data_IF_317797477977
#
_entry.id   IF_317797477977
#
_cell.length_a   1.000
_cell.length_b   1.000
_cell.length_c   1.000
_cell.angle_alpha   90.00
_cell.angle_beta   90.00
_cell.angle_gamma   90.00
#
_symmetry.space_group_name_H-M   'P 1'
#
loop_
_entity.id
_entity.type
_entity.pdbx_description
1 polymer ?
#
# COMPACT_ATOMS: atom_id res chain seq x y z
N UNK A 1 -27.28 17.37 -1.76
CA UNK A 1 -27.76 16.38 -2.43
C UNK A 1 -26.13 15.69 -2.01
N UNK A 2 -26.47 14.68 -0.99
CA UNK A 2 -25.35 13.38 -0.49
C UNK A 2 -25.10 12.37 -1.78
N UNK A 3 -24.36 12.25 -2.22
CA UNK A 3 -24.43 11.16 -3.38
C UNK A 3 -24.80 9.80 -2.48
N UNK A 4 -25.25 8.90 -2.94
CA UNK A 4 -25.63 7.62 -2.77
C UNK A 4 -24.25 7.09 -2.44
N UNK A 5 -23.39 7.18 -3.03
CA UNK A 5 -21.90 5.96 -3.35
C UNK A 5 -21.08 6.68 -2.29
N UNK A 6 -21.33 7.74 -1.72
CA UNK A 6 -20.66 7.98 -0.21
C UNK A 6 -20.30 7.08 0.89
N UNK A 7 -21.16 6.12 0.79
CA UNK A 7 -20.65 5.18 2.15
C UNK A 7 -19.78 3.83 1.35
N UNK A 8 -19.24 3.71 0.15
CA UNK A 8 -18.56 2.88 -0.23
C UNK A 8 -17.29 3.17 -0.77
N UNK A 9 -16.61 2.23 -0.80
CA UNK A 9 -15.06 2.27 -1.42
C UNK A 9 -15.31 2.75 -2.92
N UNK A 10 -16.08 2.77 -3.60
CA UNK A 10 -16.07 3.00 -5.32
C UNK A 10 -15.38 3.66 -5.82
N UNK A 11 -15.74 5.48 -5.53
CA UNK A 11 -14.66 6.48 -5.35
C UNK A 11 -13.56 6.30 -5.22
N UNK A 12 -12.82 5.60 -4.25
CA UNK A 12 -11.71 5.22 -3.81
C UNK A 12 -10.85 4.33 -5.08
N UNK A 13 -11.53 3.89 -5.56
CA UNK A 13 -10.70 2.41 -6.71
C UNK A 13 -10.66 4.00 -8.25
N UNK A 14 -10.82 4.65 -7.90
CA UNK A 14 -10.78 5.36 -9.44
C UNK A 14 -9.87 6.78 -8.81
N UNK A 15 -9.57 6.75 -7.85
CA UNK A 15 -9.04 7.88 -7.10
C UNK A 15 -6.98 8.07 -6.83
N UNK A 16 -6.30 8.93 -7.13
CA UNK A 16 -5.07 8.31 -6.92
C UNK A 16 -4.53 8.07 -5.69
N UNK A 17 -3.83 7.06 -5.27
CA UNK A 17 -3.29 6.89 -4.39
C UNK A 17 -4.06 6.36 -3.80
N UNK A 18 -5.37 6.12 -3.39
CA UNK A 18 -6.27 5.66 -2.65
C UNK A 18 -6.42 4.35 -3.33
N UNK A 19 -6.27 4.05 -5.06
CA UNK A 19 -6.57 2.92 -5.44
C UNK A 19 -5.30 1.98 -5.43
N UNK A 20 -4.09 2.43 -4.64
CA UNK A 20 -2.72 1.95 -5.19
C UNK A 20 -3.38 0.37 -4.00
N UNK A 21 -4.12 0.08 -3.31
CA UNK A 21 -4.45 -0.89 -2.58
C UNK A 21 -6.46 -0.77 -2.72
N UNK A 22 -6.78 -2.18 -3.37
CA UNK A 22 -8.06 -2.15 -3.49
C UNK A 22 -8.56 -2.66 -1.94
N UNK A 23 -9.27 -1.59 -1.29
CA UNK A 23 -10.09 -2.44 0.17
C UNK A 23 -11.77 -2.01 -0.56
N UNK A 24 -12.34 -3.14 -0.45
CA UNK A 24 -13.70 -3.01 -1.06
C UNK A 24 -14.64 -2.86 0.53
N UNK A 25 -13.93 -2.73 1.86
CA UNK A 25 -14.64 -2.71 3.43
C UNK A 25 -14.32 -1.61 3.92
N UNK A 26 -14.81 -0.53 2.88
CA UNK A 26 -14.75 1.06 3.15
C UNK A 26 -15.60 1.89 2.85
N UNK A 27 -15.29 3.44 3.15
CA UNK A 27 -16.41 4.42 3.01
C UNK A 27 -15.34 5.45 1.57
N UNK A 28 -16.09 6.23 1.36
CA UNK A 28 -14.97 7.33 0.24
C UNK A 28 -14.78 8.16 1.09
N UNK A 29 -13.53 8.65 0.16
CA UNK A 29 -12.67 9.63 0.21
C UNK A 29 -13.68 10.92 0.21
N UNK A 30 -14.66 11.17 -0.59
CA UNK A 30 -15.30 12.00 -0.69
C UNK A 30 -16.33 12.26 1.06
N UNK A 31 -16.08 11.53 1.33
CA UNK A 31 -17.06 11.21 3.16
C UNK A 31 -16.25 12.51 3.74
N UNK A 32 -14.92 12.09 3.80
CA UNK A 32 -14.01 12.76 4.53
C UNK A 32 -13.98 14.16 3.69
N UNK A 33 -13.99 14.47 2.54
CA UNK A 33 -13.81 15.53 1.99
C UNK A 33 -15.04 16.54 2.63
N UNK A 34 -15.97 16.02 2.34
CA UNK A 34 -17.55 16.25 2.75
C UNK A 34 -17.60 16.92 4.26
N UNK A 35 -17.00 15.85 5.05
CA UNK A 35 -16.92 16.39 6.68
C UNK A 35 -16.07 17.57 6.59
N UNK A 36 -14.73 17.32 6.18
CA UNK A 36 -14.23 18.28 6.23
C UNK A 36 -14.29 19.87 5.92
N UNK A 37 -14.96 19.98 4.61
CA UNK A 37 -15.02 21.16 3.76
C UNK A 37 -16.80 21.98 4.28
N UNK A 38 -16.84 21.53 5.39
CA UNK A 38 -18.43 21.62 6.13
C UNK A 38 -18.16 21.60 7.85
N UNK A 39 -17.13 21.69 7.90
CA UNK A 39 -16.49 22.67 9.33
C UNK A 39 -16.80 23.82 9.70
N UNK A 40 -16.89 24.68 10.34
CA UNK A 40 -16.54 25.68 10.72
C UNK A 40 -14.92 26.31 10.41
N UNK A 41 -14.22 25.80 10.97
CA UNK A 41 -12.92 25.97 11.07
C UNK A 41 -12.12 24.25 10.93
N UNK A 42 -11.22 24.61 9.83
CA UNK A 42 -10.03 23.31 9.14
C UNK A 42 -9.71 22.76 10.83
N UNK A 43 -9.26 21.72 10.65
CA UNK A 43 -9.33 20.82 12.20
C UNK A 43 -7.80 21.11 11.69
N UNK A 44 -7.05 21.43 12.74
CA UNK A 44 -5.73 21.13 13.15
C UNK A 44 -4.86 19.49 12.47
N UNK A 45 -5.79 18.42 13.45
CA UNK A 45 -5.47 17.06 12.96
C UNK A 45 -6.87 16.49 13.02
N UNK A 46 -6.84 14.89 12.62
CA UNK A 46 -7.84 14.17 12.16
C UNK A 46 -7.52 13.22 13.15
N UNK A 47 -8.55 12.44 13.89
CA UNK A 47 -8.11 11.25 14.50
C UNK A 47 -8.99 10.40 13.84
N UNK A 48 -8.01 9.15 13.71
CA UNK A 48 -9.32 7.73 12.67
C UNK A 48 -9.05 6.32 13.94
N UNK A 49 -10.10 6.30 14.53
CA UNK A 49 -9.55 4.93 15.19
C UNK A 49 -9.60 3.63 14.74
N UNK A 50 -10.03 3.41 13.86
CA UNK A 50 -10.05 2.21 12.85
C UNK A 50 -9.62 2.63 11.24
N UNK A 51 -8.65 2.76 11.07
CA UNK A 51 -8.49 3.48 9.62
C UNK A 51 -7.84 2.56 8.75
N UNK A 52 -7.97 1.50 8.81
CA UNK A 52 -8.14 0.38 7.78
C UNK A 52 -7.31 0.77 6.96
N UNK A 53 -7.43 0.32 5.09
CA UNK A 53 -6.37 0.86 4.62
C UNK A 53 -6.14 2.72 4.10
N UNK A 54 -6.46 3.22 5.61
CA UNK A 54 -5.58 4.89 4.93
C UNK A 54 -6.66 5.88 4.79
N UNK A 55 -8.06 5.56 4.15
CA UNK A 55 -8.77 6.94 3.25
C UNK A 55 -8.88 8.11 4.23
N UNK A 56 -9.30 7.83 5.45
CA UNK A 56 -9.29 9.13 6.21
C UNK A 56 -7.76 10.22 6.34
N UNK A 57 -6.67 9.04 6.32
CA UNK A 57 -4.97 9.45 6.63
C UNK A 57 -4.73 10.41 5.36
N UNK A 58 -5.14 9.79 4.33
CA UNK A 58 -4.84 10.07 2.71
C UNK A 58 -5.38 11.09 2.37
N UNK A 59 -6.53 11.19 2.64
CA UNK A 59 -7.72 12.55 2.35
C UNK A 59 -7.37 13.63 3.31
N UNK A 60 -7.29 13.64 4.34
CA UNK A 60 -6.32 14.49 5.37
C UNK A 60 -5.14 15.12 4.62
N UNK A 61 -4.45 14.03 4.60
CA UNK A 61 -2.89 14.50 4.04
C UNK A 61 -2.99 15.31 2.77
N UNK A 62 -3.99 15.20 1.65
CA UNK A 62 -3.88 15.83 0.50
C UNK A 62 -4.94 17.26 1.00
N UNK A 63 -5.62 17.88 1.91
CA UNK A 63 -6.00 18.88 2.43
C UNK A 63 -4.95 19.86 3.02
N UNK A 64 -3.63 19.05 3.35
CA UNK A 64 -2.65 19.60 4.38
C UNK A 64 -3.00 19.42 5.82
N UNK A 65 -3.47 18.51 6.50
CA UNK A 65 -4.36 18.51 7.49
C UNK A 65 -3.27 17.10 8.38
N UNK A 66 -3.04 17.35 9.30
CA UNK A 66 -2.28 16.52 10.17
C UNK A 66 -3.00 15.16 10.45
N UNK A 67 -2.78 13.99 10.47
CA UNK A 67 -3.94 12.57 10.97
C UNK A 67 -2.77 12.10 11.76
N UNK A 68 -3.90 11.06 12.53
CA UNK A 68 -3.41 9.99 13.05
C UNK A 68 -4.22 8.99 13.05
N UNK A 69 -3.59 7.75 12.68
CA UNK A 69 -4.65 6.39 12.71
C UNK A 69 -4.14 5.57 13.16
N UNK A 70 -5.31 4.60 13.72
CA UNK A 70 -5.24 3.45 14.34
C UNK A 70 -5.31 2.18 13.67
N UNK A 71 -4.68 1.12 13.65
CA UNK A 71 -5.12 0.14 12.66
C UNK A 71 -4.43 -1.25 13.74
N UNK A 72 -5.38 -2.15 13.58
CA UNK A 72 -4.75 -3.48 14.42
C UNK A 72 -3.58 -4.37 13.42
N UNK A 73 -4.06 -4.58 12.32
CA UNK A 73 -3.61 -5.28 11.06
C UNK A 73 -2.37 -4.56 10.80
N UNK A 74 -1.49 -5.50 10.68
CA UNK A 74 -0.60 -5.17 10.23
C UNK A 74 0.40 -4.84 9.12
N UNK A 75 -0.36 -5.54 7.85
CA UNK A 75 -0.53 -5.31 6.61
C UNK A 75 -1.10 -3.83 6.39
N UNK A 76 -2.18 -3.70 6.93
CA UNK A 76 -2.73 -2.51 6.76
C UNK A 76 -2.31 -0.96 7.09
N UNK A 77 -1.79 -1.45 7.92
CA UNK A 77 -0.26 -0.20 8.59
C UNK A 77 0.58 -0.02 7.81
N UNK A 78 1.09 -0.96 7.13
CA UNK A 78 1.97 -1.28 5.69
C UNK A 78 1.76 -0.36 4.32
N UNK A 79 0.26 -0.69 4.37
CA UNK A 79 -0.60 -0.10 3.48
C UNK A 79 -0.60 1.63 3.51
N UNK A 80 -0.99 2.09 4.42
CA UNK A 80 -1.23 3.29 5.27
C UNK A 80 0.10 3.78 4.91
N UNK A 81 1.36 3.28 5.32
CA UNK A 81 2.50 3.75 5.47
C UNK A 81 3.04 4.54 4.24
N UNK A 82 3.15 3.27 3.23
CA UNK A 82 3.14 3.14 1.94
C UNK A 82 2.46 4.23 1.04
N UNK A 83 0.88 4.03 0.74
CA UNK A 83 -0.08 5.44 0.77
C UNK A 83 0.98 6.86 1.33
N UNK A 84 0.97 6.91 2.18
CA UNK A 84 1.10 8.72 2.93
C UNK A 84 2.42 8.87 2.54
N UNK A 85 3.50 8.08 1.58
CA UNK A 85 4.99 8.55 1.15
C UNK A 85 4.68 8.57 -0.02
N UNK A 86 3.54 9.45 -0.91
CA UNK A 86 3.32 9.42 -2.09
C UNK A 86 4.45 9.59 -3.22
N UNK A 87 5.11 10.77 -2.22
CA UNK A 87 5.92 11.62 -2.88
C UNK A 87 7.70 10.68 -3.34
N UNK A 88 7.08 9.61 -3.95
CA UNK A 88 8.15 8.84 -4.82
C UNK A 88 8.96 9.54 -5.65
N UNK A 89 10.31 9.79 -5.65
CA UNK A 89 11.22 10.16 -6.24
C UNK A 89 12.24 8.86 -7.79
N UNK A 90 11.33 9.53 -9.03
CA UNK A 90 11.54 8.46 -9.83
C UNK A 90 12.71 7.93 -10.26
N UNK A 91 13.90 8.54 -10.02
CA UNK A 91 15.26 8.17 -10.20
C UNK A 91 15.55 7.14 -9.21
N UNK A 92 15.42 7.09 -7.86
CA UNK A 92 15.47 6.53 -6.96
C UNK A 92 14.73 4.92 -6.94
N UNK A 93 13.93 4.85 -7.43
CA UNK A 93 12.66 4.23 -7.87
C UNK A 93 13.13 3.34 -9.07
N UNK A 94 13.56 3.94 -10.35
CA UNK A 94 13.99 2.92 -11.18
C UNK A 94 15.66 2.75 -10.85
N UNK A 95 16.07 3.15 -9.83
CA UNK A 95 17.70 2.49 -9.42
C UNK A 95 17.43 1.66 -8.58
N UNK A 96 16.21 1.53 -7.45
CA UNK A 96 15.88 0.23 -6.57
C UNK A 96 15.08 -0.94 -7.70
N UNK A 97 14.32 -0.53 -8.56
CA UNK A 97 13.56 -1.07 -9.68
C UNK A 97 15.08 -2.43 -10.26
N UNK A 98 16.23 -1.29 -10.80
CA UNK A 98 16.87 -2.27 -11.77
C UNK A 98 18.04 -3.46 -10.40
N UNK A 99 18.34 -2.97 -9.54
CA UNK A 99 18.72 -3.51 -8.12
C UNK A 99 17.76 -5.12 -8.20
N UNK A 100 16.82 -4.94 -7.89
CA UNK A 100 15.43 -5.93 -7.92
C UNK A 100 15.35 -7.12 -8.72
N UNK A 101 15.52 -6.54 -10.43
CA UNK A 101 15.65 -7.21 -11.01
C UNK A 101 17.09 -7.77 -11.49
N UNK A 102 17.67 -7.17 -11.31
CA UNK A 102 19.03 -7.46 -10.99
C UNK A 102 19.24 -8.64 -10.07
N UNK A 103 18.99 -8.30 -9.07
CA UNK A 103 18.74 -9.83 -7.76
C UNK A 103 18.28 -11.00 -8.49
N UNK A 104 17.02 -10.86 -8.92
CA UNK A 104 16.40 -11.86 -9.13
C UNK A 104 16.98 -12.83 -10.65
N UNK A 105 17.28 -11.84 -11.42
CA UNK A 105 17.89 -12.54 -12.27
C UNK A 105 19.25 -13.40 -11.63
N UNK A 106 20.57 -13.12 -11.14
CA UNK A 106 20.96 -13.18 -10.58
C UNK A 106 21.12 -14.65 -9.34
N UNK A 107 19.59 -14.46 -9.13
CA UNK A 107 19.46 -15.99 -8.26
C UNK A 107 18.21 -16.63 -8.44
N UNK A 108 18.29 -16.47 -9.69
CA UNK A 108 17.01 -17.57 -10.74
C UNK A 108 17.52 -19.02 -10.76
N UNK A 109 18.86 -19.44 -10.52
CA UNK A 109 19.28 -20.84 -10.60
C UNK A 109 18.82 -21.61 -8.78
N UNK A 110 18.74 -20.63 -7.78
CA UNK A 110 18.47 -21.17 -6.60
C UNK A 110 17.32 -22.10 -6.56
N UNK A 111 17.45 -22.86 -6.07
CA UNK A 111 16.13 -23.95 -6.07
C UNK A 111 14.82 -23.70 -5.05
N UNK A 112 13.76 -23.51 -5.36
CA UNK A 112 13.13 -23.49 -4.57
C UNK A 112 12.88 -23.86 -2.77
N UNK A 113 13.47 -24.80 -2.76
CA UNK A 113 13.81 -25.77 -1.79
C UNK A 113 14.35 -25.01 -0.70
N UNK A 114 15.04 -24.11 -0.95
CA UNK A 114 16.20 -23.10 -0.32
C UNK A 114 15.47 -22.40 -0.10
N UNK A 115 14.18 -21.20 -0.58
CA UNK A 115 14.01 -20.52 -0.12
C UNK A 115 12.75 -20.34 1.06
N UNK A 116 12.63 -21.42 1.48
CA UNK A 116 11.72 -21.71 2.68
C UNK A 116 10.33 -21.07 2.27
N UNK A 117 9.87 -21.61 1.25
CA UNK A 117 8.29 -20.92 1.05
C UNK A 117 7.71 -21.32 1.81
N UNK A 118 6.42 -20.33 2.58
CA UNK A 118 5.19 -20.85 3.75
C UNK A 118 4.34 -22.17 2.48
N UNK A 119 3.93 -23.10 3.37
CA UNK A 119 3.07 -24.31 2.93
C UNK A 119 1.55 -23.72 2.04
N UNK A 120 1.23 -23.22 2.62
CA UNK A 120 -0.29 -22.54 1.85
C UNK A 120 0.13 -21.80 0.57
N UNK A 121 1.23 -21.44 0.36
CA UNK A 121 1.44 -20.71 -0.65
C UNK A 121 1.93 -21.70 -2.03
N UNK A 122 2.43 -22.86 -1.47
CA UNK A 122 2.94 -24.38 -2.63
C UNK A 122 1.42 -24.42 -2.92
N UNK A 123 0.30 -24.38 -2.62
CA UNK A 123 -1.05 -24.56 -2.99
C UNK A 123 -1.62 -23.97 -3.89
N UNK A 124 -0.95 -22.52 -3.99
CA UNK A 124 -2.23 -21.18 -4.49
C UNK A 124 -1.39 -20.72 -5.47
N UNK A 125 0.38 -21.39 -5.99
CA UNK A 125 0.64 -20.52 -6.91
C UNK A 125 1.92 -21.67 -7.87
N UNK A 126 2.15 -21.83 -8.76
CA UNK A 126 2.80 -22.88 -9.46
C UNK A 126 4.82 -22.26 -9.40
N UNK A 127 5.68 -23.49 -9.22
CA UNK A 127 6.68 -23.27 -8.28
C UNK A 127 7.23 -22.42 -9.22
N UNK A 128 7.60 -21.93 -10.11
CA UNK A 128 7.84 -21.24 -10.41
C UNK A 128 8.06 -19.52 -10.69
N UNK A 129 6.55 -19.31 -10.74
CA UNK A 129 5.82 -18.25 -9.92
C UNK A 129 6.12 -18.07 -8.28
N UNK A 130 5.78 -18.54 -7.73
CA UNK A 130 5.96 -18.87 -6.20
C UNK A 130 8.08 -18.71 -5.70
N UNK A 131 8.69 -18.87 -6.70
CA UNK A 131 10.24 -18.91 -7.04
C UNK A 131 10.32 -17.28 -6.83
N UNK A 132 9.92 -17.03 -8.22
CA UNK A 132 9.89 -15.47 -8.76
C UNK A 132 9.69 -14.17 -7.53
N UNK A 133 8.10 -14.65 -7.08
CA UNK A 133 7.52 -13.73 -5.78
C UNK A 133 8.60 -13.73 -4.59
N UNK A 134 9.32 -15.25 -4.18
CA UNK A 134 10.08 -15.03 -2.91
C UNK A 134 11.42 -14.06 -3.72
N UNK A 135 12.02 -14.64 -4.63
CA UNK A 135 13.49 -13.75 -4.68
C UNK A 135 13.35 -12.12 -4.80
N UNK A 136 12.18 -11.79 -5.34
CA UNK A 136 11.83 -10.50 -5.39
C UNK A 136 11.18 -9.69 -3.76
N UNK A 137 11.28 -10.49 -3.39
CA UNK A 137 10.16 -10.54 -1.60
C UNK A 137 11.66 -9.72 -0.75
N UNK A 138 12.67 -11.03 -1.32
CA UNK A 138 14.49 -10.72 -0.87
C UNK A 138 14.60 -9.82 -1.61
N UNK A 139 15.10 -9.57 -2.41
CA UNK A 139 15.06 -8.26 -3.02
C UNK A 139 14.87 -7.03 -2.22
N UNK A 140 13.67 -6.97 -2.52
CA UNK A 140 12.66 -5.74 -1.81
C UNK A 140 13.57 -5.32 -0.39
N UNK A 141 13.41 -6.58 0.68
CA UNK A 141 14.37 -6.40 2.14
C UNK A 141 15.29 -5.93 1.83
N UNK A 142 16.67 -6.06 0.95
CA UNK A 142 17.87 -5.88 0.65
C UNK A 142 17.87 -4.42 0.16
N UNK A 143 16.83 -3.55 -0.05
CA UNK A 143 16.57 -2.27 -0.48
C UNK A 143 17.52 -0.91 0.78
N UNK A 144 17.25 -1.34 1.81
CA UNK A 144 18.04 -0.70 3.48
C UNK A 144 17.18 0.84 3.43
N UNK A 145 15.57 0.76 2.64
CA UNK A 145 14.87 2.18 2.37
C UNK A 145 14.01 1.42 2.93
N UNK A 146 13.20 1.82 4.07
CA UNK A 146 11.95 1.31 4.65
C UNK A 146 10.87 1.82 3.59
N UNK A 147 10.84 3.62 3.22
CA UNK A 147 10.27 3.81 1.93
C UNK A 147 10.24 3.14 0.67
N UNK A 148 10.83 2.75 0.37
CA UNK A 148 10.60 2.33 -0.69
C UNK A 148 10.08 0.47 -0.71
N UNK A 149 10.75 0.28 0.35
CA UNK A 149 10.22 -1.28 0.72
C UNK A 149 9.13 -1.70 0.99
N UNK A 150 8.38 -0.72 2.16
CA UNK A 150 6.93 -0.48 1.50
C UNK A 150 6.21 -0.18 0.65
N UNK A 151 6.51 0.96 -0.32
CA UNK A 151 6.10 0.55 -1.17
C UNK A 151 5.95 -0.19 -2.52
N UNK A 152 7.48 -1.13 -2.56
CA UNK A 152 7.08 -2.00 -3.97
C UNK A 152 6.41 -3.22 -3.10
N UNK A 153 6.40 -3.72 -1.46
CA UNK A 153 5.32 -4.56 -0.73
C UNK A 153 4.50 -4.44 -1.22
N UNK A 154 3.67 -2.99 -1.44
CA UNK A 154 2.04 -2.50 -1.39
C UNK A 154 1.79 -3.17 -2.93
N UNK A 155 2.82 -2.90 -3.90
CA UNK A 155 2.57 -3.30 -5.34
C UNK A 155 3.07 -4.93 -5.22
N UNK A 156 3.45 -5.32 -4.84
CA UNK A 156 3.68 -7.03 -5.26
C UNK A 156 1.79 -7.73 -4.31
N UNK A 157 1.96 -6.94 -3.34
CA UNK A 157 0.20 -7.48 -2.81
C UNK A 157 -0.84 -6.68 -3.20
N UNK A 158 -1.27 -5.92 -4.36
CA UNK A 158 -1.72 -6.13 -5.25
C UNK A 158 -2.02 -6.84 -6.31
N UNK A 159 -0.41 -7.40 -6.50
CA UNK A 159 -0.79 -8.41 -7.90
C UNK A 159 -0.96 -10.02 -7.42
N UNK A 160 -0.79 -10.23 -6.20
CA UNK A 160 -1.18 -11.46 -5.47
C UNK A 160 -2.69 -11.35 -5.57
#
# INVERSE_FOLDING_TARGET
MIDANIGSAKDNMKSAIHNWYKFTAGFSYKFVDLIVDNMDTVPNCIYEPFAGCGTTLVAAQKKGISSIGNESQKLMCDVINAKLNWDINVDTYNKYMHQILHYVKVHNNIDILDLHCHELLEGLYDKATLKELYLIRDAVRLLNDKKYELFFNLAISQTL
#
